data_IF_574914535633
#
_entry.id   IF_574914535633
#
_cell.length_a   1.000
_cell.length_b   1.000
_cell.length_c   1.000
_cell.angle_alpha   90.00
_cell.angle_beta   90.00
_cell.angle_gamma   90.00
#
_symmetry.space_group_name_H-M   'P 1'
#
loop_
_entity.id
_entity.type
_entity.pdbx_description
1 polymer ?
#
# COMPACT_ATOMS: atom_id res chain seq x y z
N UNK A 1 25.57 54.38 22.23
CA UNK A 1 26.05 53.11 22.78
C UNK A 1 26.46 51.87 21.84
N UNK A 2 26.99 51.52 21.24
CA UNK A 2 27.93 50.17 20.14
C UNK A 2 28.17 48.51 21.16
N UNK A 3 27.45 47.78 20.58
CA UNK A 3 27.41 46.33 21.10
C UNK A 3 28.67 46.02 20.10
N UNK A 4 29.59 46.14 20.86
CA UNK A 4 31.01 45.05 19.90
C UNK A 4 30.69 43.01 20.18
N UNK A 5 30.34 42.58 18.71
CA UNK A 5 30.31 41.25 18.93
C UNK A 5 31.94 40.59 18.39
N UNK A 6 32.61 39.89 18.98
CA UNK A 6 33.63 39.38 19.20
C UNK A 6 33.12 37.85 18.91
N UNK A 7 34.01 37.71 17.34
CA UNK A 7 33.49 36.49 16.34
C UNK A 7 35.37 35.45 16.84
N UNK A 8 34.79 34.81 18.05
CA UNK A 8 35.21 33.22 18.10
C UNK A 8 35.03 32.53 17.03
N UNK A 9 36.19 32.50 15.88
CA UNK A 9 36.59 30.91 15.21
C UNK A 9 37.15 29.76 16.26
N UNK A 10 36.21 29.12 15.86
CA UNK A 10 36.65 27.46 17.02
C UNK A 10 36.42 26.70 16.25
N UNK A 11 38.19 26.09 15.18
CA UNK A 11 38.73 25.14 14.53
C UNK A 11 38.02 23.64 15.72
N UNK A 12 36.64 23.01 15.19
CA UNK A 12 37.05 21.48 15.32
C UNK A 12 37.14 20.07 14.14
N UNK A 13 38.32 19.73 14.83
CA UNK A 13 38.95 18.31 14.26
C UNK A 13 37.81 17.75 13.39
N UNK A 14 38.41 17.01 12.82
CA UNK A 14 37.17 16.30 11.87
C UNK A 14 38.28 14.90 11.77
N UNK A 15 36.97 14.07 12.94
CA UNK A 15 37.16 12.44 13.00
C UNK A 15 35.56 12.37 13.04
N UNK A 16 35.32 11.78 12.02
CA UNK A 16 33.93 10.86 11.94
C UNK A 16 32.81 10.83 10.70
N UNK A 17 34.03 9.89 9.56
CA UNK A 17 33.07 9.72 8.11
C UNK A 17 33.47 8.51 7.84
N UNK A 18 33.32 7.19 8.92
CA UNK A 18 32.99 5.33 8.49
C UNK A 18 31.63 5.25 8.72
N UNK A 19 30.75 5.54 9.58
CA UNK A 19 29.85 4.64 10.00
C UNK A 19 28.44 5.40 8.91
N UNK A 20 28.75 6.37 8.14
CA UNK A 20 27.48 6.71 7.09
C UNK A 20 27.34 6.01 6.13
N UNK A 21 28.60 5.53 5.79
CA UNK A 21 28.39 4.67 4.61
C UNK A 21 28.20 3.19 4.57
N UNK A 22 27.86 2.49 5.67
CA UNK A 22 27.58 1.23 6.01
C UNK A 22 25.73 1.36 5.90
N UNK A 23 25.17 2.17 6.43
CA UNK A 23 23.60 2.40 6.87
C UNK A 23 23.15 2.70 5.37
N UNK A 24 23.77 3.01 4.23
CA UNK A 24 23.35 3.57 2.93
C UNK A 24 23.45 2.12 1.91
N UNK A 25 24.04 1.13 2.27
CA UNK A 25 24.42 0.21 1.56
C UNK A 25 23.21 -1.47 1.74
N UNK A 26 23.13 -1.18 3.47
CA UNK A 26 21.80 -2.06 3.32
C UNK A 26 20.24 -1.32 2.90
N UNK A 27 20.32 -0.04 2.90
CA UNK A 27 19.06 0.30 2.37
C UNK A 27 18.93 0.02 0.43
N UNK A 28 20.15 0.04 -0.04
CA UNK A 28 19.69 -0.58 -1.35
C UNK A 28 19.36 -2.33 -1.51
N UNK A 29 20.21 -3.11 -0.79
CA UNK A 29 20.06 -4.44 -1.16
C UNK A 29 18.74 -4.27 -0.65
N UNK A 30 17.79 -4.18 0.32
CA UNK A 30 16.58 -4.32 0.72
C UNK A 30 15.47 -4.11 -0.75
N UNK A 31 15.52 -2.83 -1.47
CA UNK A 31 15.19 -2.22 -2.68
C UNK A 31 15.44 -3.58 -3.60
N UNK A 32 16.34 -4.04 -3.98
CA UNK A 32 16.61 -4.87 -5.32
C UNK A 32 15.85 -6.74 -4.61
N UNK A 33 15.99 -6.80 -3.26
CA UNK A 33 15.38 -7.66 -2.79
C UNK A 33 13.57 -7.59 -2.86
N UNK A 34 13.21 -6.78 -2.70
CA UNK A 34 11.90 -5.90 -2.94
C UNK A 34 11.47 -6.78 -4.38
N UNK A 35 11.79 -5.98 -5.43
CA UNK A 35 11.81 -6.01 -6.82
C UNK A 35 11.77 -7.78 -7.46
N UNK A 36 12.70 -8.49 -6.71
CA UNK A 36 12.85 -9.94 -6.95
C UNK A 36 11.33 -10.32 -6.74
N UNK A 37 10.87 -9.90 -5.48
CA UNK A 37 9.91 -10.53 -4.97
C UNK A 37 8.09 -10.55 -6.02
N UNK A 38 7.60 -9.31 -6.78
CA UNK A 38 6.90 -9.01 -7.16
C UNK A 38 7.10 -10.38 -8.48
N UNK A 39 8.13 -10.69 -8.95
CA UNK A 39 8.38 -11.45 -10.72
C UNK A 39 8.00 -13.13 -9.40
N UNK A 40 8.65 -13.21 -8.56
CA UNK A 40 8.80 -14.44 -7.82
C UNK A 40 7.18 -15.18 -7.44
N UNK A 41 6.64 -13.67 -7.22
CA UNK A 41 5.24 -14.28 -6.94
C UNK A 41 4.48 -14.70 -8.05
N UNK A 42 4.13 -13.82 -9.23
CA UNK A 42 4.08 -14.20 -10.55
C UNK A 42 4.30 -15.56 -10.82
N UNK A 43 5.53 -16.15 -10.53
CA UNK A 43 6.07 -17.63 -11.08
C UNK A 43 5.73 -18.23 -9.90
N UNK A 44 5.38 -18.17 -8.79
CA UNK A 44 4.55 -18.82 -7.59
C UNK A 44 3.20 -19.18 -7.80
N UNK A 45 2.48 -18.02 -7.78
CA UNK A 45 0.99 -17.97 -8.26
C UNK A 45 0.79 -19.31 -9.83
N UNK A 46 1.61 -19.35 -10.46
CA UNK A 46 1.67 -20.16 -11.72
C UNK A 46 2.09 -21.67 -11.00
N UNK A 47 2.76 -21.89 -9.91
CA UNK A 47 3.35 -23.19 -9.44
C UNK A 47 2.46 -23.96 -8.06
N UNK A 48 1.91 -22.72 -7.25
CA UNK A 48 1.14 -23.78 -5.85
C UNK A 48 -0.02 -24.19 -6.18
N UNK A 49 -0.52 -24.78 -8.04
CA UNK A 49 -1.01 -25.33 -8.68
C UNK A 49 -1.36 -27.04 -7.93
N UNK A 50 -0.51 -27.58 -6.92
CA UNK A 50 0.01 -29.01 -6.83
C UNK A 50 -0.49 -29.20 -5.29
N UNK A 51 -1.65 -30.15 -4.94
CA UNK A 51 -1.85 -30.48 -3.71
C UNK A 51 -2.90 -31.33 -3.92
N UNK A 52 -4.09 -30.73 -4.27
CA UNK A 52 -5.37 -31.47 -4.36
C UNK A 52 -6.40 -31.49 -5.36
N UNK A 53 -5.98 -32.23 -6.01
CA UNK A 53 -7.43 -32.86 -6.98
C UNK A 53 -7.72 -32.46 -8.02
N UNK A 54 -8.00 -30.59 -8.02
CA UNK A 54 -8.09 -29.93 -8.89
C UNK A 54 -7.05 -28.60 -9.65
N UNK A 55 -6.76 -28.68 -10.50
CA UNK A 55 -6.04 -27.46 -11.59
C UNK A 55 -6.27 -26.27 -11.06
N UNK A 56 -7.49 -25.72 -9.82
CA UNK A 56 -8.03 -23.80 -10.31
C UNK A 56 -6.68 -23.14 -9.44
N UNK A 57 -5.52 -22.94 -10.20
CA UNK A 57 -5.02 -21.79 -9.74
C UNK A 57 -5.98 -20.55 -10.11
N UNK A 58 -6.60 -19.89 -8.96
CA UNK A 58 -7.68 -18.82 -9.30
C UNK A 58 -6.46 -17.26 -9.83
N UNK A 59 -6.80 -16.85 -11.02
CA UNK A 59 -6.10 -16.03 -11.68
C UNK A 59 -7.22 -14.77 -11.24
N UNK A 60 -7.34 -14.48 -10.16
CA UNK A 60 -8.73 -13.26 -9.70
C UNK A 60 -8.73 -12.27 -10.87
N UNK A 61 -10.12 -13.18 -11.69
CA UNK A 61 -10.57 -12.25 -12.56
C UNK A 61 -10.15 -12.04 -14.12
N UNK A 62 -8.74 -13.04 -14.40
CA UNK A 62 -8.41 -13.05 -15.43
C UNK A 62 -8.73 -13.95 -15.84
N UNK A 63 -8.65 -14.79 -17.00
CA UNK A 63 -7.75 -16.09 -17.58
C UNK A 63 -6.60 -16.60 -17.09
N UNK A 64 -6.09 -17.72 -17.36
CA UNK A 64 -4.40 -17.82 -17.43
C UNK A 64 -3.95 -17.68 -18.13
N UNK A 65 -4.28 -17.80 -19.49
CA UNK A 65 -4.11 -16.92 -20.49
C UNK A 65 -3.99 -15.70 -20.57
N UNK A 66 -4.57 -15.25 -20.38
CA UNK A 66 -4.35 -13.36 -20.14
C UNK A 66 -3.55 -13.16 -18.72
N UNK A 67 -3.82 -13.72 -17.80
CA UNK A 67 -3.11 -13.49 -16.94
C UNK A 67 -1.70 -13.61 -17.40
N UNK A 68 -1.29 -14.23 -17.70
CA UNK A 68 0.07 -14.69 -18.92
C UNK A 68 0.30 -14.03 -19.98
N UNK A 69 -0.92 -13.69 -20.79
CA UNK A 69 -0.60 -12.52 -21.41
C UNK A 69 -0.34 -11.17 -20.75
N UNK A 70 -0.70 -10.70 -19.87
CA UNK A 70 -0.35 -9.77 -19.13
C UNK A 70 1.10 -9.67 -18.12
N UNK A 71 1.60 -10.55 -19.09
CA UNK A 71 2.89 -10.56 -18.90
C UNK A 71 3.49 -9.81 -19.92
N UNK A 72 3.26 -9.56 -20.48
CA UNK A 72 3.78 -8.01 -21.45
C UNK A 72 4.39 -7.51 -20.62
N UNK A 73 5.81 -6.80 -20.66
CA UNK A 73 6.63 -6.74 -19.90
C UNK A 73 6.33 -5.14 -18.66
N UNK A 74 5.32 -4.48 -19.54
CA UNK A 74 4.93 -3.20 -19.04
C UNK A 74 3.78 -3.26 -17.70
N UNK A 75 3.44 -4.16 -17.53
CA UNK A 75 2.34 -4.38 -16.87
C UNK A 75 2.87 -4.78 -15.28
N UNK A 76 4.21 -5.25 -15.09
CA UNK A 76 5.30 -5.53 -14.11
C UNK A 76 6.19 -4.31 -13.70
N UNK A 77 6.56 -4.08 -14.96
CA UNK A 77 7.58 -2.98 -14.54
C UNK A 77 6.85 -2.03 -14.41
N UNK A 78 5.37 -2.09 -14.52
CA UNK A 78 5.02 -0.24 -13.88
C UNK A 78 4.65 -0.68 -12.43
N UNK A 79 3.92 -1.92 -11.92
CA UNK A 79 4.33 -2.06 -10.75
C UNK A 79 5.65 -2.33 -9.99
N UNK A 80 6.89 -2.23 -10.52
CA UNK A 80 7.98 -2.69 -9.60
C UNK A 80 8.27 -1.23 -10.10
N UNK A 81 8.57 0.05 -11.25
CA UNK A 81 8.64 1.43 -10.98
C UNK A 81 7.64 2.11 -9.74
N UNK A 82 6.58 1.68 -9.98
CA UNK A 82 5.57 2.09 -8.83
C UNK A 82 5.93 1.95 -7.15
N UNK A 83 6.87 0.76 -6.91
CA UNK A 83 7.18 0.58 -6.00
C UNK A 83 8.85 1.17 -5.77
N UNK A 84 9.67 1.38 -6.48
CA UNK A 84 11.01 2.25 -6.90
C UNK A 84 10.38 3.84 -6.58
N UNK A 85 9.46 4.28 -6.59
CA UNK A 85 9.19 5.74 -6.82
C UNK A 85 8.38 5.67 -5.63
N UNK A 86 7.39 4.83 -5.20
CA UNK A 86 7.59 5.14 -3.74
C UNK A 86 7.97 5.10 -2.61
N UNK A 87 9.48 4.30 -2.54
CA UNK A 87 10.52 3.92 -2.16
C UNK A 87 11.63 5.47 -1.63
N UNK A 88 11.57 5.97 -3.03
CA UNK A 88 11.90 7.33 -3.56
C UNK A 88 11.24 8.52 -2.12
N UNK A 89 9.92 8.63 -2.92
CA UNK A 89 9.57 9.65 -1.78
C UNK A 89 9.27 8.81 -0.35
N UNK A 90 8.91 7.83 0.16
CA UNK A 90 9.78 7.11 1.71
C UNK A 90 10.81 7.98 1.94
N UNK A 91 12.38 7.58 1.32
CA UNK A 91 13.34 8.29 1.77
C UNK A 91 13.44 9.97 1.88
N UNK A 92 12.47 10.63 1.62
CA UNK A 92 12.72 12.28 1.34
C UNK A 92 14.00 13.17 1.35
N UNK A 93 14.44 12.18 0.40
CA UNK A 93 15.82 12.44 -0.35
C UNK A 93 15.92 14.33 -0.60
N UNK A 94 16.54 15.71 0.48
CA UNK A 94 16.88 16.90 0.65
C UNK A 94 16.90 17.30 -1.14
N UNK A 95 16.14 18.52 -1.44
CA UNK A 95 16.24 18.71 -2.75
C UNK A 95 14.82 17.66 -3.96
N UNK A 96 14.69 17.04 -3.37
CA UNK A 96 13.87 16.07 -4.44
C UNK A 96 12.42 16.97 -4.39
N UNK A 97 11.88 16.88 -5.42
CA UNK A 97 10.73 17.54 -5.84
C UNK A 97 9.51 16.20 -5.89
N UNK A 98 8.36 15.96 -4.81
CA UNK A 98 7.48 14.33 -4.69
C UNK A 98 6.77 15.09 -6.17
N UNK A 99 6.17 16.10 -6.53
CA UNK A 99 5.64 16.47 -7.54
C UNK A 99 6.37 15.91 -8.82
N UNK A 100 7.24 15.84 -8.99
CA UNK A 100 8.35 15.58 -9.83
C UNK A 100 8.29 14.28 -10.54
N UNK A 101 8.87 13.44 -9.20
CA UNK A 101 8.72 11.71 -9.17
C UNK A 101 7.26 11.42 -9.80
N UNK A 102 6.28 11.62 -9.01
CA UNK A 102 4.71 11.33 -9.58
C UNK A 102 4.45 11.72 -10.95
N UNK A 103 5.07 12.73 -11.43
CA UNK A 103 4.72 13.33 -13.04
C UNK A 103 5.70 12.20 -13.91
N UNK A 104 6.86 12.04 -13.28
CA UNK A 104 7.93 11.12 -14.10
C UNK A 104 7.34 9.93 -14.19
N UNK A 105 6.46 9.03 -12.87
CA UNK A 105 5.91 7.76 -13.39
C UNK A 105 5.05 7.92 -13.89
N UNK A 106 3.94 8.83 -13.92
CA UNK A 106 2.62 8.95 -14.49
C UNK A 106 2.96 9.01 -16.35
N UNK A 107 3.78 9.64 -16.38
CA UNK A 107 4.51 9.92 -17.85
C UNK A 107 5.04 8.60 -18.34
N UNK A 108 5.82 8.00 -17.75
CA UNK A 108 5.86 6.86 -18.54
C UNK A 108 5.72 5.65 -18.40
N UNK A 109 3.93 5.52 -17.36
CA UNK A 109 3.29 4.56 -17.68
C UNK A 109 1.92 4.96 -17.67
N UNK A 110 1.57 6.12 -18.36
CA UNK A 110 0.54 6.51 -18.70
C UNK A 110 -0.78 5.35 -19.52
N UNK A 111 -0.13 4.97 -20.76
CA UNK A 111 -1.03 3.87 -21.57
C UNK A 111 -1.06 2.65 -20.80
N UNK A 112 -0.23 2.55 -19.60
CA UNK A 112 -0.78 1.38 -18.74
C UNK A 112 -1.56 2.17 -17.56
N UNK A 113 -1.45 2.76 -17.16
CA UNK A 113 -2.35 3.26 -16.05
C UNK A 113 -3.97 3.90 -16.28
N UNK A 114 -4.14 3.85 -17.63
CA UNK A 114 -5.58 4.28 -18.09
C UNK A 114 -6.38 2.84 -18.55
N UNK A 115 -5.74 1.64 -18.68
CA UNK A 115 -6.39 0.13 -18.29
C UNK A 115 -6.92 -0.13 -17.71
N UNK A 116 -8.16 -0.49 -17.72
CA UNK A 116 -9.43 -1.33 -16.84
C UNK A 116 -8.75 -2.36 -16.36
N UNK A 117 -8.13 -3.16 -17.40
CA UNK A 117 -7.48 -4.64 -17.08
C UNK A 117 -6.07 -4.73 -16.41
N UNK A 118 -5.82 -3.06 -16.33
CA UNK A 118 -4.20 -3.28 -15.20
C UNK A 118 -4.84 -3.25 -14.08
N UNK A 119 -5.64 -2.14 -13.33
CA UNK A 119 -6.24 -2.27 -12.20
C UNK A 119 -6.43 -3.96 -11.77
N UNK A 120 -6.92 -4.53 -12.17
CA UNK A 120 -7.50 -5.74 -11.96
C UNK A 120 -6.47 -6.67 -11.85
N UNK A 121 -5.03 -6.70 -12.49
CA UNK A 121 -3.80 -7.86 -12.51
C UNK A 121 -3.19 -6.85 -10.92
N UNK A 122 -3.19 -6.27 -10.88
CA UNK A 122 -2.50 -5.45 -9.37
C UNK A 122 -3.10 -6.08 -8.58
N UNK A 123 -5.22 -5.86 -8.10
CA UNK A 123 -5.56 -6.29 -7.68
C UNK A 123 -4.66 -8.25 -7.13
N UNK A 124 -5.13 -9.04 -8.24
CA UNK A 124 -4.53 -10.33 -8.53
C UNK A 124 -3.31 -10.17 -8.15
N UNK A 125 -2.26 -9.55 -8.23
CA UNK A 125 -1.00 -10.15 -7.46
C UNK A 125 -1.07 -9.77 -5.97
N UNK A 126 -1.52 -8.80 -5.71
CA UNK A 126 -1.98 -8.00 -4.09
C UNK A 126 -2.37 -9.31 -3.34
N UNK A 127 -3.40 -10.02 -3.72
CA UNK A 127 -4.17 -11.31 -3.60
C UNK A 127 -3.53 -12.55 -3.58
N UNK A 128 -2.44 -12.66 -4.30
CA UNK A 128 -1.20 -13.87 -4.52
C UNK A 128 -0.46 -13.71 -2.82
N UNK A 129 -0.26 -12.31 -3.04
CA UNK A 129 0.58 -11.56 -2.06
C UNK A 129 0.24 -11.83 -0.72
N UNK A 130 -1.06 -11.77 -0.49
CA UNK A 130 -1.44 -11.77 0.53
C UNK A 130 -1.81 -13.05 1.46
N UNK A 131 -2.19 -14.44 0.45
CA UNK A 131 -2.23 -15.86 0.36
C UNK A 131 -0.76 -16.04 1.08
N UNK A 132 0.06 -15.80 0.54
CA UNK A 132 1.46 -16.29 0.68
C UNK A 132 1.90 -15.69 1.59
N UNK A 133 1.91 -14.85 2.23
CA UNK A 133 2.14 -14.17 3.40
C UNK A 133 1.26 -14.51 4.47
N UNK A 134 0.23 -15.18 4.40
CA UNK A 134 -0.67 -15.70 5.18
C UNK A 134 -0.14 -16.83 5.72
N UNK A 135 0.06 -17.69 4.58
CA UNK A 135 0.48 -18.73 4.80
C UNK A 135 2.13 -18.74 5.55
N UNK A 136 2.88 -18.56 5.58
CA UNK A 136 3.86 -18.21 6.05
C UNK A 136 4.00 -17.51 7.01
N UNK A 137 2.82 -16.84 7.73
CA UNK A 137 2.40 -16.24 9.36
C UNK A 137 1.92 -17.45 10.03
N UNK A 138 0.84 -18.57 9.24
CA UNK A 138 0.78 -19.67 10.20
C UNK A 138 1.80 -20.58 10.27
N UNK A 139 2.72 -20.98 9.42
CA UNK A 139 3.74 -22.18 9.61
C UNK A 139 4.44 -21.20 10.56
N UNK A 140 4.51 -20.27 10.92
CA UNK A 140 5.62 -19.24 11.87
C UNK A 140 5.07 -19.65 12.98
N UNK A 141 3.73 -19.50 13.31
CA UNK A 141 3.32 -20.00 14.85
C UNK A 141 3.15 -21.35 15.46
N UNK A 142 3.20 -22.45 14.23
CA UNK A 142 3.25 -24.05 14.36
C UNK A 142 4.83 -23.89 15.01
N UNK A 143 5.52 -23.18 14.39
CA UNK A 143 6.85 -23.76 14.57
C UNK A 143 7.40 -23.12 16.10
N UNK A 144 6.83 -22.05 16.63
CA UNK A 144 7.15 -21.66 18.02
C UNK A 144 6.35 -22.69 19.39
N UNK A 145 5.83 -23.49 19.13
CA UNK A 145 5.24 -24.88 19.55
C UNK A 145 6.76 -25.50 19.95
N UNK A 146 7.35 -25.77 19.17
CA UNK A 146 8.65 -26.43 19.27
C UNK A 146 10.13 -25.79 19.95
N UNK A 147 10.47 -25.88 21.22
CA UNK A 147 11.27 -25.53 21.90
C UNK A 147 12.32 -25.80 21.73
N UNK A 148 13.24 -25.29 20.56
CA UNK A 148 14.62 -25.31 19.73
C UNK A 148 15.33 -24.41 19.58
N UNK A 149 16.74 -24.28 20.91
CA UNK A 149 17.38 -22.69 20.25
C UNK A 149 17.67 -22.87 18.98
N UNK A 150 18.43 -23.26 18.19
CA UNK A 150 18.56 -23.23 16.37
C UNK A 150 17.36 -22.42 15.52
N UNK A 151 16.38 -22.62 16.13
CA UNK A 151 15.39 -22.12 15.29
C UNK A 151 14.62 -20.29 15.77
N UNK A 152 15.37 -19.75 16.62
CA UNK A 152 15.27 -17.83 16.78
C UNK A 152 15.70 -17.25 15.13
N UNK A 153 16.66 -17.62 14.86
CA UNK A 153 17.28 -17.09 13.80
C UNK A 153 16.55 -17.17 12.79
N UNK A 154 16.23 -18.22 12.03
CA UNK A 154 14.93 -18.60 11.20
C UNK A 154 14.12 -17.62 11.18
N UNK A 155 13.14 -17.62 12.46
CA UNK A 155 11.79 -17.01 12.47
C UNK A 155 12.06 -15.47 12.62
N UNK A 156 13.05 -14.65 13.33
CA UNK A 156 13.42 -13.23 13.26
C UNK A 156 13.42 -13.12 10.94
N UNK A 157 14.30 -13.55 10.48
CA UNK A 157 14.32 -13.99 9.05
C UNK A 157 12.91 -13.56 8.49
N UNK A 158 12.26 -14.62 8.47
CA UNK A 158 10.42 -15.34 8.26
C UNK A 158 9.88 -13.52 9.29
N UNK A 159 10.30 -13.07 10.06
CA UNK A 159 9.38 -12.08 10.13
C UNK A 159 9.71 -11.35 10.07
N UNK A 160 10.89 -10.67 9.12
CA UNK A 160 11.21 -9.74 8.52
C UNK A 160 10.51 -9.49 7.02
N UNK A 161 10.92 -11.02 6.62
CA UNK A 161 9.83 -11.19 5.32
C UNK A 161 8.25 -11.15 5.11
N UNK A 162 7.91 -10.99 6.23
CA UNK A 162 6.63 -10.87 6.31
C UNK A 162 6.35 -9.37 6.51
N UNK A 163 6.87 -8.54 7.00
CA UNK A 163 6.92 -7.38 7.10
C UNK A 163 7.03 -6.94 6.32
N UNK A 164 7.93 -6.91 5.42
CA UNK A 164 8.55 -6.45 4.16
C UNK A 164 7.29 -7.05 3.32
N UNK A 165 7.00 -7.87 2.98
CA UNK A 165 5.56 -8.31 2.02
C UNK A 165 4.06 -7.31 2.26
N UNK A 166 3.78 -7.57 3.44
CA UNK A 166 2.92 -6.70 4.21
C UNK A 166 3.12 -5.14 3.56
N UNK A 167 4.23 -4.46 3.65
CA UNK A 167 4.30 -3.18 2.81
C UNK A 167 4.38 -3.15 1.53
N UNK A 168 4.75 -4.24 0.98
CA UNK A 168 4.75 -4.56 -0.64
C UNK A 168 2.73 -4.62 -0.85
N UNK A 169 2.40 -5.14 -0.62
CA UNK A 169 0.73 -5.42 -0.84
C UNK A 169 0.12 -4.18 -0.18
N UNK A 170 0.32 -3.29 0.37
CA UNK A 170 -0.13 -2.14 0.84
C UNK A 170 0.26 -0.94 -0.15
N UNK A 171 1.40 -1.00 -0.83
CA UNK A 171 2.01 0.13 -1.67
C UNK A 171 1.40 -0.19 -3.36
N UNK A 172 1.08 -1.40 -3.41
CA UNK A 172 0.48 -2.01 -4.89
C UNK A 172 -0.83 -2.01 -4.58
N UNK A 173 -1.64 -2.03 -3.21
CA UNK A 173 -3.20 -1.85 -3.16
C UNK A 173 -3.49 -0.67 -3.26
N UNK A 174 -2.62 0.21 -2.91
CA UNK A 174 -2.54 2.04 -3.42
C UNK A 174 -2.82 2.34 -5.01
N UNK A 175 -1.64 1.36 -5.63
CA UNK A 175 -1.63 1.66 -6.83
C UNK A 175 -2.82 1.27 -7.82
N UNK A 176 -3.15 -0.26 -7.40
CA UNK A 176 -4.74 -0.54 -7.96
C UNK A 176 -5.69 0.57 -7.36
N UNK A 177 -6.16 0.85 -6.12
CA UNK A 177 -6.60 1.72 -6.35
C UNK A 177 -6.89 2.86 -7.10
N UNK A 178 -5.27 3.92 -7.00
CA UNK A 178 -5.37 4.76 -8.04
C UNK A 178 -5.49 4.55 -9.03
N UNK A 179 -5.34 3.60 -10.11
CA UNK A 179 -5.89 3.38 -11.36
C UNK A 179 -7.44 3.17 -11.12
N UNK A 180 -8.35 2.20 -10.53
CA UNK A 180 -9.67 1.95 -10.88
C UNK A 180 -10.58 3.15 -10.08
N UNK A 181 -9.97 3.50 -8.78
CA UNK A 181 -11.12 5.03 -8.78
C UNK A 181 -10.25 6.38 -9.00
N UNK A 182 -9.13 7.16 -9.35
CA UNK A 182 -8.98 7.89 -9.48
C UNK A 182 -8.35 7.97 -11.33
N UNK A 183 -7.19 7.60 -11.83
CA UNK A 183 -6.71 6.97 -13.26
C UNK A 183 -8.11 7.31 -14.37
N UNK A 184 -8.00 6.01 -14.32
CA UNK A 184 -9.44 5.21 -15.20
C UNK A 184 -10.72 6.60 -15.13
N UNK A 185 -11.12 6.57 -14.17
CA UNK A 185 -12.35 7.49 -14.27
C UNK A 185 -11.76 8.82 -14.58
N UNK A 186 -11.01 9.83 -14.23
CA UNK A 186 -10.68 11.03 -14.45
C UNK A 186 -10.51 10.59 -16.09
N UNK A 187 -9.55 10.14 -16.73
CA UNK A 187 -8.63 10.36 -18.21
C UNK A 187 -9.85 9.93 -18.98
N UNK A 188 -10.05 8.08 -18.55
CA UNK A 188 -10.87 7.26 -19.34
C UNK A 188 -12.72 7.75 -19.50
N UNK A 189 -13.66 7.80 -18.39
CA UNK A 189 -14.39 8.54 -18.23
C UNK A 189 -14.91 9.67 -18.01
N UNK A 190 -13.89 11.12 -17.83
CA UNK A 190 -14.38 12.56 -17.73
C UNK A 190 -14.93 12.30 -16.18
N UNK A 191 -15.22 11.73 -15.31
CA UNK A 191 -15.76 11.09 -14.17
C UNK A 191 -14.52 12.36 -13.17
N UNK A 192 -15.85 13.41 -12.44
CA UNK A 192 -14.96 14.47 -11.67
C UNK A 192 -14.23 13.57 -10.31
N UNK A 193 -12.82 13.74 -10.23
CA UNK A 193 -12.63 12.90 -8.38
C UNK A 193 -12.46 14.46 -7.75
N UNK A 194 -13.07 15.46 -7.93
CA UNK A 194 -12.96 16.27 -7.00
C UNK A 194 -13.10 16.30 -5.24
N UNK A 195 -12.97 16.65 -4.49
CA UNK A 195 -13.37 16.26 -2.92
C UNK A 195 -15.23 16.41 -2.98
N UNK A 196 -15.60 15.75 -2.30
CA UNK A 196 -16.90 15.25 -2.16
C UNK A 196 -17.75 14.74 -3.15
N UNK A 197 -17.60 14.27 -4.40
CA UNK A 197 -17.22 13.49 -5.54
C UNK A 197 -17.83 12.00 -5.06
N UNK A 198 -18.42 10.92 -5.42
CA UNK A 198 -18.52 9.68 -5.01
C UNK A 198 -17.23 8.96 -5.30
N UNK A 199 -16.53 9.46 -6.33
CA UNK A 199 -15.58 8.41 -6.56
C UNK A 199 -14.36 8.61 -5.80
N UNK A 200 -13.90 10.13 -5.61
CA UNK A 200 -13.34 10.69 -4.73
C UNK A 200 -12.98 10.21 -3.11
N UNK A 201 -14.66 10.09 -2.92
CA UNK A 201 -14.76 9.30 -1.54
C UNK A 201 -14.20 8.02 -1.64
N UNK A 202 -14.73 7.35 -2.57
CA UNK A 202 -14.36 6.05 -2.25
C UNK A 202 -12.60 5.55 -2.60
N UNK A 203 -12.21 6.80 -3.63
CA UNK A 203 -10.54 6.18 -3.29
C UNK A 203 -10.27 6.71 -2.22
N UNK A 204 -9.89 8.06 -1.26
CA UNK A 204 -9.51 8.14 -0.12
C UNK A 204 -10.21 7.40 0.77
N UNK A 205 -11.34 6.62 1.37
CA UNK A 205 -12.15 5.77 1.95
C UNK A 205 -10.66 4.89 1.97
N UNK A 206 -10.69 4.38 0.70
CA UNK A 206 -9.82 2.86 0.57
C UNK A 206 -8.32 2.83 0.72
N UNK A 207 -8.12 4.32 -0.01
CA UNK A 207 -6.15 4.64 0.57
C UNK A 207 -6.32 4.35 1.98
N UNK A 208 -7.13 4.96 3.12
CA UNK A 208 -6.67 4.47 4.07
C UNK A 208 -7.54 3.41 4.69
N UNK A 209 -7.96 2.37 4.04
CA UNK A 209 -8.32 1.18 4.80
C UNK A 209 -7.18 0.27 4.72
N UNK A 210 -6.64 0.94 3.22
CA UNK A 210 -5.13 -0.27 3.26
C UNK A 210 -4.19 -0.37 4.18
N UNK A 211 -3.82 0.79 5.26
CA UNK A 211 -3.29 1.00 5.98
C UNK A 211 -3.44 -0.11 7.63
N UNK A 212 -4.66 -0.92 7.50
CA UNK A 212 -4.86 -1.92 8.26
C UNK A 212 -5.08 -3.33 7.75
N UNK A 213 -4.42 -4.15 8.61
CA UNK A 213 -4.40 -5.66 7.61
C UNK A 213 -5.80 -6.24 7.16
N UNK A 214 -7.24 -5.71 8.41
CA UNK A 214 -8.76 -5.69 8.23
C UNK A 214 -8.33 -5.07 6.57
N UNK A 215 -8.47 -3.81 6.87
CA UNK A 215 -8.52 -2.71 5.45
C UNK A 215 -8.39 -3.45 4.05
N UNK A 216 -7.28 -4.06 4.22
CA UNK A 216 -6.40 -4.52 3.35
C UNK A 216 -7.41 -6.22 2.81
N UNK A 217 -7.79 -7.03 3.70
CA UNK A 217 -8.62 -8.31 3.01
C UNK A 217 -9.70 -7.60 2.66
N UNK A 218 -10.06 -6.40 3.21
CA UNK A 218 -11.64 -5.92 2.82
C UNK A 218 -11.47 -5.73 1.36
N UNK A 219 -10.32 -4.54 0.78
CA UNK A 219 -10.07 -4.29 0.05
C UNK A 219 -10.01 -5.37 -1.12
N UNK A 220 -8.70 -6.18 -1.02
CA UNK A 220 -8.52 -7.59 -1.81
C UNK A 220 -9.84 -8.12 -2.12
N UNK A 221 -10.54 -8.70 -1.20
CA UNK A 221 -12.15 -9.56 -1.24
C UNK A 221 -12.90 -8.85 -2.18
N UNK A 222 -12.92 -7.28 -2.05
CA UNK A 222 -14.14 -6.74 -2.72
C UNK A 222 -13.64 -6.43 -4.01
N UNK A 223 -12.16 -5.99 -4.65
CA UNK A 223 -11.91 -5.96 -5.72
C UNK A 223 -11.68 -7.05 -6.20
N UNK A 224 -11.49 -8.35 -5.68
CA UNK A 224 -11.35 -9.57 -6.71
C UNK A 224 -12.51 -10.37 -6.54
N UNK A 225 -13.48 -10.62 -6.04
CA UNK A 225 -15.24 -10.65 -5.96
C UNK A 225 -16.13 -10.35 -6.96
N UNK A 226 -15.35 -8.93 -7.34
CA UNK A 226 -16.61 -8.05 -8.13
C UNK A 226 -15.94 -7.96 -9.29
N UNK A 227 -16.90 -9.00 -9.95
CA UNK A 227 -16.80 -8.72 -11.51
C UNK A 227 -17.55 -6.82 -11.90
N UNK A 228 -16.50 -6.88 -12.27
CA UNK A 228 -16.93 -5.36 -13.11
C UNK A 228 -17.46 -6.06 -14.98
N UNK A 229 -18.90 -6.57 -14.58
CA UNK A 229 -19.41 -7.12 -16.18
C UNK A 229 -19.95 -5.61 -16.23
N UNK A 230 -19.57 -4.84 -17.07
CA UNK A 230 -20.56 -3.88 -17.81
C UNK A 230 -21.12 -4.08 -19.34
N UNK A 231 -21.07 -5.57 -19.62
CA UNK A 231 -21.38 -6.00 -20.69
C UNK A 231 -22.22 -7.31 -21.14
N UNK A 232 -22.01 -8.01 -19.77
CA UNK A 232 -22.99 -9.34 -20.11
C UNK A 232 -24.15 -9.69 -18.49
N UNK A 233 -25.24 -9.39 -19.05
CA UNK A 233 -26.01 -9.96 -17.62
C UNK A 233 -25.94 -11.71 -17.43
N UNK A 234 -25.49 -12.30 -18.38
CA UNK A 234 -25.70 -13.55 -18.83
C UNK A 234 -24.83 -14.47 -18.80
N UNK A 235 -23.41 -14.00 -18.56
CA UNK A 235 -22.17 -14.88 -18.38
C UNK A 235 -22.03 -15.17 -16.88
N UNK A 236 -22.35 -16.24 -16.44
CA UNK A 236 -21.74 -16.88 -15.18
C UNK A 236 -21.02 -15.99 -14.40
N UNK A 237 -21.16 -14.91 -13.07
CA UNK A 237 -20.54 -14.58 -12.46
C UNK A 237 -19.23 -15.65 -11.73
N UNK A 238 -18.35 -15.74 -11.94
CA UNK A 238 -17.26 -16.51 -12.08
C UNK A 238 -16.31 -15.40 -10.65
N UNK A 239 -16.79 -15.50 -9.49
CA UNK A 239 -16.98 -14.53 -8.58
C UNK A 239 -15.50 -15.25 -7.91
N UNK A 240 -14.28 -15.72 -7.80
CA UNK A 240 -13.56 -16.11 -6.80
C UNK A 240 -13.63 -16.23 -5.76
N UNK A 241 -13.89 -16.91 -4.82
CA UNK A 241 -13.85 -17.26 -3.38
C UNK A 241 -12.84 -17.10 -2.83
N UNK A 242 -11.44 -16.85 -3.27
CA UNK A 242 -9.82 -17.49 -2.57
C UNK A 242 -9.97 -16.28 -1.47
N UNK A 243 -11.03 -15.51 -1.30
CA UNK A 243 -10.61 -14.03 -0.43
C UNK A 243 -11.62 -14.60 0.72
N UNK A 244 -12.79 -15.23 0.59
CA UNK A 244 -14.25 -14.77 1.22
C UNK A 244 -13.62 -15.95 2.65
N UNK A 245 -12.67 -17.03 2.69
CA UNK A 245 -12.12 -17.12 4.03
C UNK A 245 -11.56 -16.24 5.12
N UNK A 246 -10.62 -15.61 4.65
CA UNK A 246 -10.16 -14.51 4.95
C UNK A 246 -10.71 -13.07 5.09
N UNK A 247 -11.97 -13.21 4.50
CA UNK A 247 -12.68 -12.15 4.75
C UNK A 247 -13.79 -12.66 5.84
N UNK A 248 -13.95 -13.66 6.15
CA UNK A 248 -14.87 -13.77 7.77
C UNK A 248 -14.04 -14.30 8.16
N UNK A 249 -12.99 -14.39 8.43
CA UNK A 249 -11.75 -14.30 9.64
C UNK A 249 -12.24 -12.94 10.08
N UNK A 250 -11.63 -12.10 8.82
CA UNK A 250 -11.18 -10.80 9.42
C UNK A 250 -12.74 -9.98 9.96
N UNK A 251 -14.01 -10.27 9.78
CA UNK A 251 -14.98 -9.90 9.82
C UNK A 251 -15.58 -10.67 11.74
N UNK A 252 -15.35 -12.12 11.47
CA UNK A 252 -15.48 -12.53 13.37
C UNK A 252 -14.19 -11.85 13.91
N UNK A 253 -12.89 -12.11 13.93
CA UNK A 253 -11.81 -12.58 14.68
C UNK A 253 -11.33 -10.91 14.79
N UNK A 254 -11.15 -10.19 14.16
CA UNK A 254 -10.71 -9.02 14.14
C UNK A 254 -11.19 -7.72 14.22
N UNK A 255 -10.78 -7.17 15.86
CA UNK A 255 -11.56 -5.65 15.91
C UNK A 255 -11.53 -4.63 14.81
N UNK A 256 -12.26 -3.57 14.80
CA UNK A 256 -12.16 -2.66 14.04
C UNK A 256 -11.44 -1.82 14.31
N UNK A 257 -10.09 -1.62 13.74
CA UNK A 257 -8.75 -1.31 13.87
C UNK A 257 -8.84 0.15 12.95
N UNK A 258 -8.20 0.88 13.49
CA UNK A 258 -7.45 2.20 12.46
C UNK A 258 -5.96 2.69 12.61
N UNK A 259 -5.81 3.60 11.75
CA UNK A 259 -4.22 4.39 11.92
C UNK A 259 -4.31 5.64 12.19
N UNK A 260 -3.25 5.85 13.16
CA UNK A 260 -2.91 7.14 13.85
C UNK A 260 -1.82 7.82 12.68
N UNK A 261 -2.26 8.86 12.46
CA UNK A 261 -1.37 9.83 11.52
C UNK A 261 -0.40 10.14 11.87
N UNK A 262 0.16 10.07 13.44
CA UNK A 262 0.78 10.67 14.05
C UNK A 262 2.21 9.70 14.24
N UNK A 263 1.69 9.00 15.21
CA UNK A 263 3.00 7.35 15.35
C UNK A 263 2.46 6.48 14.24
N UNK A 264 2.07 6.63 13.14
CA UNK A 264 1.97 5.35 12.30
C UNK A 264 1.64 4.28 12.70
N UNK A 265 1.01 3.95 13.44
CA UNK A 265 0.82 2.59 14.37
C UNK A 265 -0.81 2.20 14.50
N UNK A 266 -1.19 1.14 14.08
CA UNK A 266 -2.75 0.46 14.17
C UNK A 266 -3.23 0.52 15.61
N UNK A 267 -4.34 1.19 15.53
CA UNK A 267 -5.23 1.13 17.56
C UNK A 267 -7.02 0.75 17.07
N UNK A 268 -7.41 0.33 18.14
CA UNK A 268 -8.71 0.00 18.25
C UNK A 268 -9.33 1.33 17.48
N UNK A 269 -10.27 1.11 16.83
CA UNK A 269 -11.13 2.51 16.43
C UNK A 269 -12.29 3.53 17.37
N UNK A 270 -12.01 2.32 18.07
CA UNK A 270 -12.73 3.64 19.16
C UNK A 270 -12.01 4.17 20.14
N UNK A 271 -10.50 3.95 20.43
CA UNK A 271 -9.57 4.69 21.19
C UNK A 271 -8.79 5.62 20.02
N UNK A 272 -9.12 6.05 18.56
CA UNK A 272 -8.88 6.94 17.56
C UNK A 272 -9.54 8.09 17.73
N UNK A 273 -8.97 9.40 17.80
CA UNK A 273 -9.49 10.64 18.03
C UNK A 273 -9.41 11.39 16.93
N UNK A 274 -10.50 11.35 16.20
CA UNK A 274 -10.79 12.45 15.15
C UNK A 274 -10.16 13.67 15.32
N UNK A 275 -9.38 14.11 14.08
CA UNK A 275 -8.97 15.65 14.63
C UNK A 275 -10.40 16.72 14.22
N UNK A 276 -10.63 17.57 15.57
CA UNK A 276 -11.82 18.06 15.81
C UNK A 276 -12.33 19.46 14.19
N UNK A 277 -11.35 19.92 13.69
CA UNK A 277 -11.28 20.77 12.76
C UNK A 277 -12.06 19.58 10.99
N UNK A 278 -11.30 18.42 10.83
CA UNK A 278 -11.49 18.47 9.48
C UNK A 278 -12.39 16.56 9.76
N UNK A 279 -12.15 15.98 11.03
CA UNK A 279 -12.68 15.12 11.00
C UNK A 279 -12.28 13.44 10.20
N UNK A 280 -10.94 14.06 9.56
CA UNK A 280 -10.79 13.31 8.64
C UNK A 280 -9.14 12.18 9.10
N UNK A 281 -8.54 12.82 9.58
CA UNK A 281 -7.43 12.55 10.50
C UNK A 281 -7.72 12.19 11.40
N UNK A 282 -6.66 10.95 11.90
CA UNK A 282 -7.51 10.45 13.34
C UNK A 282 -5.82 10.03 14.16
N UNK A 283 -6.22 10.12 15.23
CA UNK A 283 -5.01 9.76 16.10
C UNK A 283 -5.07 9.60 17.52
N UNK A 284 -3.93 8.94 18.04
CA UNK A 284 -4.52 8.16 19.43
C UNK A 284 -3.92 8.88 20.15
N UNK A 285 -3.58 10.25 20.20
CA UNK A 285 -3.12 11.03 21.24
C UNK A 285 -3.49 12.76 20.98
N UNK A 286 -3.46 14.03 21.57
CA UNK A 286 -3.38 15.02 21.43
C UNK A 286 -2.05 15.29 21.06
N UNK A 287 -0.85 14.42 21.80
CA UNK A 287 0.55 14.76 21.13
C UNK A 287 0.58 14.34 19.75
N UNK A 288 0.44 13.04 19.44
CA UNK A 288 0.52 12.69 17.94
C UNK A 288 -0.04 13.87 16.86
N UNK A 289 -1.77 14.73 17.31
CA UNK A 289 -2.03 15.24 16.55
C UNK A 289 -1.04 16.15 16.30
N UNK A 290 -0.69 16.96 17.74
CA UNK A 290 0.12 18.08 17.65
C UNK A 290 1.63 18.27 16.93
N UNK A 291 2.31 16.81 17.45
CA UNK A 291 3.76 16.63 16.40
C UNK A 291 3.35 16.38 14.66
N UNK A 292 2.22 15.93 14.79
CA UNK A 292 1.72 15.95 12.82
C UNK A 292 1.08 17.54 12.37
N UNK A 293 0.47 18.19 13.25
CA UNK A 293 0.32 19.67 13.27
C UNK A 293 1.25 20.09 11.59
N UNK A 294 2.19 19.78 11.63
CA UNK A 294 3.04 20.83 10.87
C UNK A 294 2.67 20.24 9.00
N UNK A 295 2.55 19.12 9.14
CA UNK A 295 2.48 17.89 7.87
C UNK A 295 0.45 18.09 7.66
N UNK A 296 -0.08 18.23 8.77
CA UNK A 296 -1.56 18.26 8.37
C UNK A 296 -2.35 19.41 8.18
N UNK A 297 -1.62 20.86 8.57
CA UNK A 297 -2.40 21.97 8.68
C UNK A 297 -2.81 22.55 7.36
N UNK A 298 -2.28 22.19 6.09
CA UNK A 298 -2.83 22.09 4.51
C UNK A 298 -4.04 21.29 4.64
N UNK A 299 -3.45 20.12 4.33
CA UNK A 299 -4.61 19.31 4.17
C UNK A 299 -5.76 19.40 5.39
N UNK A 300 -5.82 19.82 6.59
CA UNK A 300 -7.08 20.20 7.38
C UNK A 300 -7.56 21.17 7.09
N UNK A 301 -7.00 22.28 6.16
CA UNK A 301 -7.94 23.68 5.69
C UNK A 301 -8.37 23.10 4.79
N UNK A 302 -7.74 22.73 3.68
CA UNK A 302 -8.50 22.22 2.27
C UNK A 302 -10.13 21.13 2.30
N UNK A 303 -10.12 20.15 3.58
CA UNK A 303 -11.42 19.59 3.93
C UNK A 303 -12.67 20.78 4.58
N UNK A 304 -11.99 21.70 5.42
CA UNK A 304 -12.97 22.48 5.96
C UNK A 304 -13.49 23.16 4.96
N UNK A 305 -13.07 24.16 4.11
CA UNK A 305 -13.05 24.73 2.88
C UNK A 305 -14.54 24.08 2.28
N UNK A 306 -14.48 22.67 2.25
CA UNK A 306 -14.89 21.81 1.60
C UNK A 306 -16.55 21.65 1.93
N UNK A 307 -16.63 21.26 2.96
CA UNK A 307 -17.69 20.88 3.64
C UNK A 307 -18.14 21.93 4.15
N UNK A 308 -17.97 23.56 3.77
CA UNK A 308 -18.66 24.22 4.07
C UNK A 308 -19.45 24.53 2.69
N UNK A 309 -18.91 24.64 1.69
CA UNK A 309 -19.74 24.84 0.12
C UNK A 309 -20.75 23.92 0.14
N UNK A 310 -20.56 22.26 0.69
CA UNK A 310 -21.78 21.41 0.49
C UNK A 310 -22.78 22.33 1.11
N UNK A 311 -22.55 22.61 2.56
CA UNK A 311 -23.50 22.99 3.26
C UNK A 311 -24.79 24.13 2.94
N UNK A 312 -24.03 24.98 1.94
CA UNK A 312 -24.53 26.39 1.39
C UNK A 312 -24.78 26.06 -0.04
N UNK A 313 -25.02 24.98 -0.44
CA UNK A 313 -25.86 24.17 -1.64
C UNK A 313 -26.96 23.39 -1.64
#
# INVERSE_FOLDING_TARGET
MGYNRKNKNKKSGAAGTVASRTKNKNKNANANALLTSTFAVTTMLAKTGGGGGGDDVCFHMSTKEDFLAYKSDNYHKCCDDYLKYRWKMAMRIPGQDINQLHLEFSQQHSDTLIQNKFGSFVFAVCCGLFLLNKESSENLNENENENSADNTNNNASITAAIKQRKSIIMQLLALGIDVRYHWVPSIVYGISIAEGSSMGEKHRRYVRDIMTERGMINIIARETMTLWSSTSPTSSKSSCNCMEISKKAAKREMEKSGYCMGCQQEFPKNELRKCSHCQASKYCSTKCQTDNWSEHKEFCREIKINETKQTNN
#
